data_IF_025998200139
#
_entry.id   IF_025998200139
#
_cell.length_a   1.000
_cell.length_b   1.000
_cell.length_c   1.000
_cell.angle_alpha   90.00
_cell.angle_beta   90.00
_cell.angle_gamma   90.00
#
_symmetry.space_group_name_H-M   'P 1'
#
loop_
_entity.id
_entity.type
_entity.pdbx_description
1 polymer ?
#
# COMPACT_ATOMS: atom_id res chain seq x y z
N UNK A 1 27.51 2.14 2.80
CA UNK A 1 26.23 3.17 2.66
C UNK A 1 25.27 2.73 2.21
N UNK A 2 24.10 1.50 2.97
CA UNK A 2 23.43 1.14 2.02
C UNK A 2 21.92 1.89 1.70
N UNK A 3 21.89 2.12 0.48
CA UNK A 3 20.62 3.16 0.08
C UNK A 3 19.18 2.22 -0.20
N UNK A 4 18.46 1.87 0.86
CA UNK A 4 17.47 1.54 1.20
C UNK A 4 16.18 2.81 0.19
N UNK A 5 16.13 3.08 -0.49
CA UNK A 5 15.23 3.76 -1.27
C UNK A 5 13.73 3.12 -0.78
N UNK A 6 13.48 3.88 0.38
CA UNK A 6 11.99 3.35 0.53
C UNK A 6 11.26 3.85 -0.60
N UNK A 7 10.63 2.70 -1.46
CA UNK A 7 9.59 2.92 -2.17
C UNK A 7 8.57 2.64 -1.62
N UNK A 8 8.08 4.19 -1.27
CA UNK A 8 6.76 3.82 -0.81
C UNK A 8 5.39 3.62 -1.05
N UNK A 9 4.85 2.85 -0.82
CA UNK A 9 3.84 2.80 -1.72
C UNK A 9 2.67 3.61 -0.17
N UNK A 10 2.10 4.56 -0.72
CA UNK A 10 1.86 5.38 0.37
C UNK A 10 0.46 5.26 1.05
N UNK A 11 0.60 4.54 2.83
CA UNK A 11 -0.28 4.10 3.23
C UNK A 11 -1.54 5.02 3.37
N UNK A 12 -2.81 3.87 3.41
CA UNK A 12 -4.31 4.69 2.95
C UNK A 12 -4.03 5.37 1.94
N UNK A 13 -4.01 5.16 0.85
CA UNK A 13 -4.14 6.85 -0.26
C UNK A 13 -5.06 7.49 -0.18
N UNK A 14 -6.39 7.17 0.77
CA UNK A 14 -6.88 8.06 0.94
C UNK A 14 -7.16 9.44 2.31
N UNK A 15 -6.35 8.57 3.03
CA UNK A 15 -5.97 9.34 4.04
C UNK A 15 -4.88 10.37 4.16
N UNK A 16 -3.70 10.22 3.24
CA UNK A 16 -2.80 11.28 3.01
C UNK A 16 -3.31 12.03 1.29
N UNK A 17 -4.53 12.13 0.77
CA UNK A 17 -4.94 12.59 -0.83
C UNK A 17 -5.54 14.15 0.58
N UNK A 18 -6.63 13.77 1.44
CA UNK A 18 -7.65 14.54 2.25
C UNK A 18 -6.10 15.59 2.42
N UNK A 19 -5.61 15.03 2.95
CA UNK A 19 -4.83 15.82 3.90
C UNK A 19 -3.72 17.07 3.03
N UNK A 20 -3.69 17.14 2.51
CA UNK A 20 -3.06 17.96 1.05
C UNK A 20 -4.52 18.51 0.29
N UNK A 21 -4.60 19.99 -0.22
CA UNK A 21 -5.74 21.01 -0.57
C UNK A 21 -5.42 20.81 -2.17
N UNK A 22 -4.06 20.12 -2.58
CA UNK A 22 -3.94 20.16 -3.93
C UNK A 22 -3.06 18.89 -4.32
N UNK A 23 -2.69 18.96 -5.92
CA UNK A 23 -1.46 17.36 -5.79
C UNK A 23 -0.14 18.29 -5.79
N UNK A 24 -0.01 19.62 -6.01
CA UNK A 24 1.15 19.98 -6.24
C UNK A 24 1.52 20.27 -4.84
N UNK A 25 1.10 20.75 -3.83
CA UNK A 25 1.18 20.72 -1.84
C UNK A 25 1.82 19.13 -1.54
N UNK A 26 1.40 18.23 -2.14
CA UNK A 26 1.69 16.36 -1.96
C UNK A 26 2.93 16.34 -2.81
N UNK A 27 3.09 16.80 -4.13
CA UNK A 27 4.13 16.60 -4.67
C UNK A 27 5.84 17.38 -3.78
N UNK A 28 5.35 18.80 -3.13
CA UNK A 28 6.48 19.41 -2.76
C UNK A 28 7.01 18.35 -1.23
N UNK A 29 5.69 18.03 -0.69
CA UNK A 29 5.77 17.54 0.53
C UNK A 29 6.42 16.16 0.63
N UNK A 30 6.62 15.35 -0.40
CA UNK A 30 6.75 13.61 -1.06
C UNK A 30 7.54 13.97 -2.66
N UNK A 31 8.72 14.67 -2.20
CA UNK A 31 9.26 14.98 -3.50
C UNK A 31 10.01 13.38 -4.38
N UNK A 32 10.13 13.57 -5.31
CA UNK A 32 10.81 12.61 -6.34
C UNK A 32 12.39 12.09 -5.91
N UNK A 33 12.74 12.45 -5.42
CA UNK A 33 14.15 12.52 -4.66
C UNK A 33 13.74 11.33 -3.51
N UNK A 34 13.14 11.51 -2.74
CA UNK A 34 12.74 10.21 -1.90
C UNK A 34 11.75 9.72 -2.22
N UNK A 35 11.12 9.84 -3.08
CA UNK A 35 9.47 9.39 -2.65
C UNK A 35 9.09 8.49 -4.47
N UNK A 36 9.34 7.92 -4.94
CA UNK A 36 9.14 7.07 -6.09
C UNK A 36 7.57 7.08 -6.51
N UNK A 37 7.12 7.31 -7.20
CA UNK A 37 5.47 7.10 -8.04
C UNK A 37 5.71 6.33 -9.18
N UNK A 38 4.73 5.19 -8.87
CA UNK A 38 4.89 4.37 -10.37
C UNK A 38 3.17 4.00 -9.95
N UNK A 39 3.11 3.34 -11.99
CA UNK A 39 1.95 3.54 -12.14
C UNK A 39 0.98 2.26 -11.27
N UNK A 40 -0.03 1.64 -11.13
CA UNK A 40 -0.03 0.51 -10.80
C UNK A 40 -0.35 -0.62 -11.71
N UNK A 41 0.54 -1.71 -11.69
CA UNK A 41 0.31 -2.79 -12.36
C UNK A 41 -0.56 -3.37 -12.36
N UNK A 42 -1.19 -3.68 -13.56
CA UNK A 42 -2.73 -4.51 -13.97
C UNK A 42 -2.69 -5.89 -12.96
N UNK A 43 -1.64 -6.50 -12.87
CA UNK A 43 -1.50 -7.77 -12.21
C UNK A 43 -2.27 -7.28 -10.49
N UNK A 44 -1.50 -6.30 -10.22
CA UNK A 44 -2.02 -5.95 -8.97
C UNK A 44 -3.32 -5.54 -8.45
N UNK A 45 -4.57 -5.36 -9.71
CA UNK A 45 -5.46 -4.98 -9.87
C UNK A 45 -6.10 -6.30 -9.61
N UNK A 46 -5.89 -6.85 -10.06
CA UNK A 46 -6.62 -8.28 -10.07
C UNK A 46 -6.36 -9.04 -8.86
N UNK A 47 -5.08 -8.95 -8.47
CA UNK A 47 -4.58 -9.60 -6.92
C UNK A 47 -5.27 -9.10 -6.31
N UNK A 48 -5.16 -7.42 -5.70
CA UNK A 48 -6.25 -6.74 -5.04
C UNK A 48 -7.59 -6.99 -4.74
N UNK A 49 -8.37 -7.22 -6.06
CA UNK A 49 -9.47 -7.61 -6.41
C UNK A 49 -10.15 -9.02 -5.40
N UNK A 50 -9.11 -10.08 -5.71
CA UNK A 50 -9.10 -11.24 -5.45
C UNK A 50 -9.00 -11.21 -3.67
N UNK A 51 -8.41 -10.29 -3.26
CA UNK A 51 -7.86 -10.42 -1.74
C UNK A 51 -9.27 -9.78 -1.01
N UNK A 52 -10.05 -8.55 -1.45
CA UNK A 52 -10.62 -7.81 -1.18
C UNK A 52 -12.40 -8.75 -1.14
N UNK A 53 -12.45 -9.91 -2.25
CA UNK A 53 -13.59 -10.38 -2.00
C UNK A 53 -13.12 -11.54 -0.62
N UNK A 54 -11.95 -12.05 -0.90
CA UNK A 54 -12.02 -12.78 0.57
C UNK A 54 -12.17 -12.21 1.93
N UNK A 55 -11.78 -10.82 1.85
CA UNK A 55 -11.78 -9.93 3.23
C UNK A 55 -13.25 -9.57 3.96
N UNK A 56 -14.13 -9.44 2.20
CA UNK A 56 -16.04 -9.26 2.44
C UNK A 56 -16.54 -10.39 2.76
N UNK A 57 -16.10 -11.81 2.40
CA UNK A 57 -16.14 -13.46 2.47
C UNK A 57 -16.24 -13.67 4.03
N UNK A 58 -15.21 -12.99 4.72
CA UNK A 58 -14.73 -13.45 5.57
C UNK A 58 -15.45 -12.37 7.03
N UNK A 59 -15.84 -11.67 6.78
CA UNK A 59 -17.19 -10.62 7.77
C UNK A 59 -16.44 -9.48 7.98
N UNK A 60 -15.41 -9.37 6.70
CA UNK A 60 -14.30 -7.63 6.78
C UNK A 60 -15.82 -6.25 6.90
N UNK A 61 -15.46 -6.03 8.17
CA UNK A 61 -16.09 -4.80 8.04
C UNK A 61 -15.68 -3.61 7.07
N UNK A 62 -16.49 -2.60 7.11
CA UNK A 62 -16.11 -1.32 6.56
C UNK A 62 -14.71 -0.32 6.37
N UNK A 63 -14.09 -1.33 7.64
CA UNK A 63 -12.87 -0.51 8.04
C UNK A 63 -11.13 -0.68 7.48
N UNK A 64 -11.62 -1.65 6.16
CA UNK A 64 -10.77 -1.98 5.40
C UNK A 64 -11.40 -1.68 3.74
N UNK A 65 -10.80 -0.27 3.46
CA UNK A 65 -10.51 0.15 2.26
C UNK A 65 -10.37 -0.80 0.97
N UNK A 66 -10.92 -0.46 0.22
CA UNK A 66 -9.97 -0.86 -1.46
C UNK A 66 -8.70 -0.84 -1.49
N UNK A 67 -8.65 0.23 -1.25
CA UNK A 67 -6.84 0.88 -1.40
C UNK A 67 -5.94 -0.07 -0.50
N UNK A 68 -6.19 -0.24 0.51
CA UNK A 68 -4.87 -1.19 1.40
C UNK A 68 -4.81 -2.63 0.66
N UNK A 69 -5.95 -2.83 -0.08
CA UNK A 69 -5.52 -3.95 -0.93
C UNK A 69 -5.10 -3.85 -2.39
N UNK A 70 -5.13 -2.44 -2.79
CA UNK A 70 -4.27 -2.47 -4.07
C UNK A 70 -2.73 -2.20 -3.55
N UNK A 71 -2.44 -1.67 -2.24
CA UNK A 71 -0.98 -1.05 -1.38
C UNK A 71 -0.66 -2.78 -1.25
N UNK A 72 -0.90 -3.50 -0.88
CA UNK A 72 -0.75 -5.05 -0.47
C UNK A 72 -0.52 -5.46 -1.77
N UNK A 73 -1.37 -5.56 -2.28
CA UNK A 73 -1.01 -6.22 -4.01
C UNK A 73 0.54 -5.51 -4.74
N UNK A 74 0.45 -4.27 -4.65
CA UNK A 74 0.98 -3.89 -5.79
C UNK A 74 2.47 -3.87 -5.52
N UNK A 75 2.51 -3.80 -3.74
CA UNK A 75 3.87 -4.31 -3.43
C UNK A 75 3.86 -5.68 -3.63
N UNK A 76 3.31 -6.84 -3.03
CA UNK A 76 3.56 -8.38 -3.84
C UNK A 76 4.02 -8.68 -5.15
N UNK A 77 3.11 -7.93 -6.24
CA UNK A 77 3.92 -7.74 -7.25
C UNK A 77 4.74 -7.38 -8.05
N UNK A 78 5.18 -6.35 -7.37
CA UNK A 78 6.37 -5.80 -7.43
C UNK A 78 7.59 -6.23 -6.66
N UNK A 79 7.56 -7.10 -5.70
CA UNK A 79 8.76 -7.55 -4.82
C UNK A 79 8.97 -6.96 -4.17
N UNK A 80 8.04 -5.71 -3.24
CA UNK A 80 8.81 -4.72 -2.03
C UNK A 80 8.84 -5.08 -1.13
N UNK A 81 9.10 -4.63 0.02
CA UNK A 81 8.81 -4.70 1.51
C UNK A 81 8.05 -3.72 1.52
N UNK A 82 7.40 -3.85 2.70
CA UNK A 82 5.79 -2.74 2.84
C UNK A 82 5.86 -2.76 3.90
N UNK A 83 6.22 -0.94 4.73
CA UNK A 83 6.23 -0.66 6.02
C UNK A 83 4.80 -0.05 6.40
N UNK A 84 4.04 -0.95 7.25
CA UNK A 84 2.66 -0.90 7.80
C UNK A 84 2.74 -1.53 9.29
N UNK A 85 1.92 -0.46 10.21
CA UNK A 85 1.63 -0.60 11.51
C UNK A 85 0.07 -1.48 11.71
N UNK A 86 -0.40 -2.19 10.36
CA UNK A 86 -1.43 -3.49 10.77
C UNK A 86 -0.79 -4.36 9.83
N UNK A 87 0.48 -4.91 10.32
CA UNK A 87 0.88 -6.18 9.66
C UNK A 87 0.47 -7.34 9.83
N UNK A 88 -1.19 -7.78 11.10
CA UNK A 88 -1.76 -8.79 11.01
C UNK A 88 -2.55 -9.03 9.37
N UNK A 89 -3.27 -7.53 9.40
CA UNK A 89 -4.05 -7.63 7.99
C UNK A 89 -3.24 -8.01 6.70
N UNK A 90 -2.04 -7.69 6.41
CA UNK A 90 -1.44 -7.91 5.25
C UNK A 90 -0.47 -9.38 5.12
N UNK A 91 -0.19 -9.73 6.31
CA UNK A 91 0.19 -11.08 6.49
C UNK A 91 -0.87 -12.27 5.74
N UNK A 92 -2.47 -11.87 6.51
CA UNK A 92 -3.71 -12.78 6.27
C UNK A 92 -4.13 -12.64 4.39
N UNK A 93 -3.47 -11.46 3.78
CA UNK A 93 -4.35 -11.87 2.51
C UNK A 93 -3.15 -11.02 1.31
N UNK A 94 -1.45 -11.42 1.95
CA UNK A 94 -0.50 -10.99 1.40
C UNK A 94 0.97 -12.23 1.87
N UNK A 95 0.88 -13.59 1.91
CA UNK A 95 1.48 -13.83 2.93
C UNK A 95 2.90 -14.38 2.90
N UNK A 96 3.18 -14.09 1.06
CA UNK A 96 5.07 -13.88 0.95
C UNK A 96 5.10 -12.39 0.87
N UNK A 97 4.26 -11.66 1.30
CA UNK A 97 4.86 -9.97 1.20
C UNK A 97 5.76 -9.64 2.30
N UNK A 98 6.76 -9.50 2.09
CA UNK A 98 8.18 -8.50 2.74
C UNK A 98 6.87 -7.39 3.73
N UNK A 99 7.15 -7.99 5.60
CA UNK A 99 6.96 -6.43 6.14
C UNK A 99 7.92 -6.13 7.14
N UNK A 100 7.87 -5.08 7.09
CA UNK A 100 8.57 -4.30 8.25
C UNK A 100 7.28 -3.46 8.64
N UNK A 101 6.93 -3.77 10.03
CA UNK A 101 5.86 -3.70 11.30
C UNK A 101 6.72 -3.15 12.53
N UNK A 102 6.99 -1.78 12.32
CA UNK A 102 7.27 -1.09 13.67
C UNK A 102 5.65 -1.02 14.18
N UNK A 103 5.81 -1.99 15.84
CA UNK A 103 5.04 -1.86 16.91
C UNK A 103 3.80 -1.14 16.96
#
# INVERSE_FOLDING_TARGET
MVSERIRAVPGRAGDTAVRFPSIEELDEALPAADFLREELPYAAGFLAGKAYVRYRSQGGTKRSPIADFYIGAHAAVCGYRLLTRDGGRYRTYFPKLALISPG
#
